data_IF_017566173535
#
_entry.id   IF_017566173535
#
_cell.length_a   1.000
_cell.length_b   1.000
_cell.length_c   1.000
_cell.angle_alpha   90.00
_cell.angle_beta   90.00
_cell.angle_gamma   90.00
#
_symmetry.space_group_name_H-M   'P 1'
#
loop_
_entity.id
_entity.type
_entity.pdbx_description
1 polymer ?
#
# COMPACT_ATOMS: atom_id res chain seq x y z
N UNK A 1 -14.08 8.02 24.57
CA UNK A 1 -14.36 9.01 23.32
C UNK A 1 -13.73 8.63 22.35
N UNK A 2 -14.10 7.52 21.51
CA UNK A 2 -13.76 6.88 20.56
C UNK A 2 -13.14 8.52 19.36
N UNK A 3 -11.80 8.08 18.88
CA UNK A 3 -11.56 9.37 18.16
C UNK A 3 -12.77 9.59 16.88
N UNK A 4 -13.54 10.40 17.14
CA UNK A 4 -14.25 10.71 15.90
C UNK A 4 -13.18 12.00 15.32
N UNK A 5 -12.35 10.86 14.36
CA UNK A 5 -11.56 11.08 13.25
C UNK A 5 -12.01 11.84 12.25
N UNK A 6 -12.84 12.29 12.31
CA UNK A 6 -13.67 13.15 10.85
C UNK A 6 -12.57 12.88 9.25
N UNK A 7 -11.06 12.56 10.04
CA UNK A 7 -9.82 12.32 8.86
C UNK A 7 -9.99 11.62 8.38
N UNK A 8 -10.69 10.40 9.00
CA UNK A 8 -10.09 8.98 8.44
C UNK A 8 -11.17 8.71 7.27
N UNK A 9 -12.25 9.76 6.85
CA UNK A 9 -13.03 9.69 5.96
C UNK A 9 -12.35 10.51 4.80
N UNK A 10 -11.84 11.51 4.80
CA UNK A 10 -11.33 12.51 3.87
C UNK A 10 -10.14 11.86 3.11
N UNK A 11 -9.76 10.71 4.14
CA UNK A 11 -8.44 10.09 2.94
C UNK A 11 -9.05 8.84 2.00
N UNK A 12 -10.67 8.78 2.39
CA UNK A 12 -11.50 7.22 1.66
C UNK A 12 -11.77 7.62 0.45
N UNK A 13 -12.20 8.71 -0.09
CA UNK A 13 -12.37 9.64 -1.77
C UNK A 13 -11.33 9.32 -2.30
N UNK A 14 -10.05 9.67 -2.40
CA UNK A 14 -8.81 9.55 -3.10
C UNK A 14 -8.29 8.29 -3.19
N UNK A 15 -8.47 7.30 -2.03
CA UNK A 15 -7.98 5.94 -2.33
C UNK A 15 -9.23 5.55 -3.21
N UNK A 16 -10.53 5.12 -2.94
CA UNK A 16 -11.63 4.54 -3.56
C UNK A 16 -11.22 5.34 -5.90
N UNK A 17 -10.53 6.03 -5.80
CA UNK A 17 -10.61 6.44 -7.28
C UNK A 17 -9.04 5.79 -7.26
N UNK A 18 -8.36 5.81 -6.08
CA UNK A 18 -6.88 5.05 -6.64
C UNK A 18 -7.03 3.60 -6.99
N UNK A 19 -7.72 2.76 -6.63
CA UNK A 19 -8.38 1.41 -6.46
C UNK A 19 -9.07 1.56 -7.98
N UNK A 20 -10.19 2.51 -8.31
CA UNK A 20 -11.14 2.13 -9.33
C UNK A 20 -10.86 2.60 -10.73
N UNK A 21 -9.81 4.11 -10.66
CA UNK A 21 -9.35 4.24 -11.37
C UNK A 21 -7.80 4.40 -12.14
N UNK A 22 -6.59 4.09 -10.90
CA UNK A 22 -5.57 4.12 -11.42
C UNK A 22 -5.61 2.42 -11.52
N UNK A 23 -5.87 1.97 -10.96
CA UNK A 23 -5.39 0.45 -10.60
C UNK A 23 -6.73 -0.23 -11.25
N UNK A 24 -7.71 0.26 -11.78
CA UNK A 24 -9.09 -0.73 -12.47
C UNK A 24 -9.82 -1.26 -11.92
N UNK A 25 -9.39 -1.44 -10.75
CA UNK A 25 -10.60 -2.80 -9.91
C UNK A 25 -12.46 -2.58 -10.06
N UNK A 26 -12.62 -3.17 -10.46
CA UNK A 26 -14.08 -3.44 -10.40
C UNK A 26 -14.78 -2.86 -9.42
N UNK A 27 -15.46 -1.80 -8.95
CA UNK A 27 -15.57 -1.49 -7.68
C UNK A 27 -16.37 -2.77 -6.69
N UNK A 28 -17.30 -3.12 -7.37
CA UNK A 28 -18.11 -4.99 -7.05
C UNK A 28 -17.15 -6.00 -6.81
N UNK A 29 -15.75 -5.40 -6.83
CA UNK A 29 -14.60 -6.88 -6.10
C UNK A 29 -13.84 -5.64 -4.59
N UNK A 30 -14.36 -4.63 -4.69
CA UNK A 30 -13.75 -4.06 -3.34
C UNK A 30 -14.49 -3.82 -2.49
N UNK A 31 -13.95 -4.49 -1.16
CA UNK A 31 -14.50 -4.63 0.04
C UNK A 31 -14.33 -3.82 1.31
N UNK A 32 -15.12 -2.77 1.62
CA UNK A 32 -15.22 -1.98 2.77
C UNK A 32 -15.25 -2.75 3.97
N UNK A 33 -14.34 -2.95 4.19
CA UNK A 33 -14.65 -2.90 6.16
C UNK A 33 -14.60 -1.63 7.23
N UNK A 34 -15.56 -2.01 8.31
CA UNK A 34 -15.90 -0.68 9.07
C UNK A 34 -15.82 -0.90 10.52
N UNK A 35 -14.97 -0.39 11.31
CA UNK A 35 -15.35 -0.99 13.05
C UNK A 35 -16.02 0.10 14.18
N UNK A 36 -17.00 0.83 12.69
CA UNK A 36 -17.76 2.34 13.32
C UNK A 36 -18.59 2.27 12.37
N UNK A 37 -19.86 2.41 12.72
CA UNK A 37 -21.19 3.01 11.54
C UNK A 37 -20.31 4.10 10.61
N UNK A 38 -20.43 3.39 9.45
CA UNK A 38 -20.27 4.25 7.91
C UNK A 38 -21.01 6.02 8.39
N UNK A 39 -20.49 6.59 7.75
CA UNK A 39 -21.05 8.00 7.48
C UNK A 39 -22.09 7.78 6.69
N UNK A 40 -23.18 8.53 6.76
CA UNK A 40 -24.08 8.54 5.44
C UNK A 40 -23.95 8.95 4.37
N UNK A 41 -22.86 10.01 3.86
CA UNK A 41 -22.10 10.21 2.67
C UNK A 41 -21.60 8.96 2.11
N UNK A 42 -20.82 8.38 3.29
CA UNK A 42 -19.78 6.90 2.63
C UNK A 42 -20.93 6.21 2.32
N UNK A 43 -21.35 5.76 2.75
CA UNK A 43 -22.03 4.68 2.98
C UNK A 43 -23.21 5.06 1.73
N UNK A 44 -24.18 6.25 1.07
CA UNK A 44 -24.53 6.06 0.00
C UNK A 44 -23.68 5.90 -0.90
N UNK A 45 -22.39 6.59 -0.84
CA UNK A 45 -21.67 6.34 -1.86
C UNK A 45 -21.15 4.84 -2.15
N UNK A 46 -20.39 4.01 -1.31
CA UNK A 46 -20.23 2.40 -1.28
C UNK A 46 -21.43 2.18 -1.98
N UNK A 47 -23.09 1.88 -1.70
CA UNK A 47 -24.01 1.89 -2.43
C UNK A 47 -23.92 2.01 -4.01
N UNK A 48 -24.03 3.54 -4.22
CA UNK A 48 -24.14 3.90 -5.46
C UNK A 48 -23.21 3.06 -6.48
N UNK A 49 -21.78 2.87 -5.74
CA UNK A 49 -20.34 2.56 -6.75
C UNK A 49 -20.40 0.87 -6.24
N UNK A 50 -21.58 0.16 -5.71
CA UNK A 50 -21.57 -1.04 -5.75
C UNK A 50 -20.25 -1.87 -4.82
N UNK A 51 -19.38 -1.33 -4.29
CA UNK A 51 -18.82 -1.87 -3.06
C UNK A 51 -19.33 -2.42 -2.36
N UNK A 52 -18.35 -3.90 -2.04
CA UNK A 52 -19.14 -4.81 -0.94
C UNK A 52 -18.76 -3.99 0.67
N UNK A 53 -19.78 -3.69 1.44
CA UNK A 53 -19.35 -2.94 2.83
C UNK A 53 -19.63 -4.18 3.65
N UNK A 54 -18.82 -4.34 4.95
CA UNK A 54 -18.38 -5.04 6.07
C UNK A 54 -18.89 -4.46 7.55
N UNK A 55 -19.61 -4.18 7.93
CA UNK A 55 -19.33 -4.23 9.50
C UNK A 55 -18.68 -4.83 10.17
N UNK A 56 -17.35 -4.36 10.90
CA UNK A 56 -16.68 -5.60 11.69
C UNK A 56 -17.02 -4.90 13.05
N UNK A 57 -17.09 -6.23 14.07
CA UNK A 57 -17.44 -5.76 15.38
C UNK A 57 -16.37 -4.77 16.28
N UNK A 58 -16.59 -3.36 16.94
CA UNK A 58 -15.80 -2.79 17.47
C UNK A 58 -15.09 -3.57 18.02
N UNK A 59 -13.36 -3.05 18.08
CA UNK A 59 -12.29 -3.32 18.90
C UNK A 59 -12.16 -2.28 19.79
N UNK A 60 -11.75 -2.73 21.08
CA UNK A 60 -11.08 -2.25 21.97
C UNK A 60 -9.86 -2.10 22.30
N UNK A 61 -8.80 -1.15 21.68
CA UNK A 61 -7.24 -1.42 21.72
C UNK A 61 -6.43 -1.23 23.06
N UNK A 62 -7.83 -0.61 24.11
CA UNK A 62 -7.35 -0.39 25.50
C UNK A 62 -7.12 -0.97 26.54
N UNK A 63 -7.96 -2.53 26.54
CA UNK A 63 -8.48 -3.86 27.29
C UNK A 63 -7.04 -4.33 26.60
N UNK A 64 -6.44 -4.30 25.55
CA UNK A 64 -5.69 -5.97 25.23
C UNK A 64 -4.17 -5.30 24.66
N UNK A 65 -3.87 -4.08 25.22
CA UNK A 65 -2.55 -3.50 24.77
C UNK A 65 -1.39 -2.82 26.20
N UNK A 66 -0.34 -4.26 26.38
CA UNK A 66 0.42 -3.50 26.72
C UNK A 66 1.42 -2.67 26.07
N UNK A 67 1.44 -1.38 26.76
CA UNK A 67 2.41 0.10 25.96
C UNK A 67 3.62 0.13 25.62
N UNK A 68 4.49 -0.75 25.96
CA UNK A 68 6.03 -1.11 25.70
C UNK A 68 6.54 -1.22 24.60
N UNK A 69 5.60 -1.24 23.25
CA UNK A 69 6.63 -1.69 21.85
C UNK A 69 6.45 -1.23 20.98
N UNK A 70 6.39 0.64 20.98
CA UNK A 70 6.63 1.27 19.87
C UNK A 70 8.08 1.33 19.21
N UNK A 71 8.86 0.95 19.00
CA UNK A 71 10.01 1.43 18.55
C UNK A 71 10.42 1.10 16.66
N UNK A 72 9.35 0.04 16.12
CA UNK A 72 9.68 -0.72 15.19
C UNK A 72 8.70 0.81 13.69
N UNK A 73 7.97 1.51 13.97
CA UNK A 73 7.22 2.31 13.35
C UNK A 73 5.98 1.49 12.99
N UNK A 74 5.51 0.44 13.38
CA UNK A 74 4.27 0.01 13.94
C UNK A 74 3.29 0.54 14.93
N UNK A 75 2.60 1.03 14.48
CA UNK A 75 1.48 1.06 15.43
C UNK A 75 1.02 0.38 16.46
N UNK A 76 1.28 0.41 17.80
CA UNK A 76 1.32 -0.17 19.66
C UNK A 76 0.09 -1.53 19.32
N UNK A 77 -0.66 -1.65 18.53
CA UNK A 77 -1.65 -2.29 17.98
C UNK A 77 -1.36 -3.64 17.14
N UNK A 78 0.10 -3.58 16.68
CA UNK A 78 0.31 -4.33 15.59
C UNK A 78 1.21 -5.85 15.97
N UNK A 79 1.43 -5.67 17.52
CA UNK A 79 2.66 -6.55 18.64
C UNK A 79 2.00 -7.67 19.52
N UNK A 80 3.04 -8.83 19.90
CA UNK A 80 2.00 -9.03 21.03
C UNK A 80 1.12 -9.86 20.67
N UNK A 81 0.12 -10.14 21.48
CA UNK A 81 -0.94 -11.00 21.56
C UNK A 81 -1.85 -9.97 21.04
N UNK A 82 -2.46 -9.37 20.26
CA UNK A 82 -2.89 -8.09 19.48
C UNK A 82 -2.36 -8.83 17.93
N UNK A 83 -1.41 -8.67 17.34
CA UNK A 83 -0.72 -9.27 16.19
C UNK A 83 -1.30 -11.10 16.27
N UNK A 84 -1.14 -11.85 17.22
CA UNK A 84 -2.03 -12.84 16.76
C UNK A 84 -3.70 -12.74 16.61
N UNK A 85 -4.16 -11.58 17.74
CA UNK A 85 -5.57 -11.96 17.32
C UNK A 85 -6.26 -11.11 16.16
N UNK A 86 -5.71 -9.88 15.26
CA UNK A 86 -5.38 -9.72 14.44
C UNK A 86 -5.55 -10.56 13.03
N UNK A 87 -4.49 -11.36 13.17
CA UNK A 87 -4.01 -12.60 12.68
C UNK A 87 -5.25 -13.52 12.05
N UNK A 88 -5.58 -13.90 13.30
CA UNK A 88 -7.23 -14.86 13.72
C UNK A 88 -8.38 -14.60 12.92
N UNK A 89 -8.50 -12.92 12.70
CA UNK A 89 -9.40 -12.54 12.09
C UNK A 89 -9.11 -12.25 10.97
N UNK A 90 -8.10 -11.83 10.01
CA UNK A 90 -7.47 -12.38 8.59
C UNK A 90 -7.93 -13.55 8.40
N UNK A 91 -7.40 -14.27 9.02
CA UNK A 91 -7.52 -16.17 8.20
C UNK A 91 -8.96 -16.37 7.89
N UNK A 92 -9.71 -15.88 9.33
CA UNK A 92 -11.13 -16.22 9.17
C UNK A 92 -11.67 -15.52 7.93
N UNK A 93 -11.67 -13.98 7.89
CA UNK A 93 -12.11 -13.33 6.95
C UNK A 93 -11.79 -13.45 5.29
N UNK A 94 -10.53 -13.63 4.96
CA UNK A 94 -9.54 -13.89 3.66
C UNK A 94 -9.78 -15.49 3.68
N UNK A 95 -10.14 -16.38 2.44
CA UNK A 95 -9.43 -16.98 2.58
C UNK A 95 -7.88 -17.97 2.27
N UNK A 96 -7.67 -18.77 2.49
CA UNK A 96 -6.18 -18.97 2.10
C UNK A 96 -5.81 -19.19 0.83
N UNK A 97 -6.96 -19.85 0.41
CA UNK A 97 -6.98 -21.02 -1.27
C UNK A 97 -7.22 -20.01 -2.15
N UNK A 98 -8.00 -18.93 -2.05
CA UNK A 98 -8.21 -17.76 -3.12
C UNK A 98 -7.55 -16.96 -4.10
N UNK A 99 -7.37 -17.45 -5.27
CA UNK A 99 -7.02 -16.59 -6.70
C UNK A 99 -7.53 -14.89 -6.29
N UNK A 100 -7.55 -14.45 -4.69
CA UNK A 100 -7.78 -13.09 -4.19
C UNK A 100 -6.84 -12.25 -4.22
N UNK A 101 -6.83 -10.85 -5.03
CA UNK A 101 -6.27 -9.79 -5.06
C UNK A 101 -5.88 -8.93 -3.58
N UNK A 102 -5.09 -8.77 -3.00
CA UNK A 102 -5.71 -8.02 -1.57
C UNK A 102 -4.80 -7.01 -1.36
N UNK A 103 -4.80 -5.91 -0.97
CA UNK A 103 -4.74 -4.30 -0.89
C UNK A 103 -5.03 -3.58 0.02
N UNK A 104 -3.81 -3.98 1.21
CA UNK A 104 -3.77 -3.39 2.45
C UNK A 104 -3.08 -2.39 2.67
N UNK A 105 -4.09 -1.61 3.33
CA UNK A 105 -3.19 -0.25 3.79
C UNK A 105 -3.22 0.46 4.96
N UNK A 106 -1.84 1.06 5.50
CA UNK A 106 -1.81 0.23 6.79
C UNK A 106 -0.94 -0.62 6.97
N UNK A 107 -0.52 -1.54 5.99
CA UNK A 107 0.21 -2.58 5.51
C UNK A 107 0.99 -2.70 7.33
N UNK A 108 1.66 -1.52 7.69
CA UNK A 108 2.65 -1.28 8.43
C UNK A 108 3.86 -1.85 7.96
N UNK A 109 4.66 -2.77 8.95
CA UNK A 109 5.84 -3.44 8.67
C UNK A 109 5.42 -5.02 7.95
N UNK A 110 4.01 -4.99 7.35
CA UNK A 110 3.72 -6.39 6.82
C UNK A 110 3.67 -7.63 7.91
N UNK A 111 4.13 -7.38 9.40
CA UNK A 111 3.70 -8.83 10.24
C UNK A 111 2.46 -9.12 10.46
N UNK A 112 1.93 -8.60 10.07
CA UNK A 112 0.07 -8.62 10.43
C UNK A 112 0.17 -9.62 9.22
N UNK A 113 0.63 -9.74 7.88
CA UNK A 113 -0.02 -10.18 6.79
C UNK A 113 1.33 -11.43 6.65
N UNK A 114 2.26 -11.54 7.91
CA UNK A 114 3.39 -12.53 7.20
C UNK A 114 3.24 -13.76 7.26
N UNK A 115 3.21 -14.55 6.43
CA UNK A 115 2.59 -15.98 6.61
C UNK A 115 1.75 -16.60 5.93
N UNK A 116 0.88 -15.62 5.46
CA UNK A 116 -0.35 -15.56 5.06
C UNK A 116 0.45 -16.26 3.57
N UNK A 117 -0.34 -17.17 2.72
CA UNK A 117 0.34 -18.06 1.32
C UNK A 117 -0.64 -17.06 0.54
N UNK A 118 -1.08 -15.83 0.56
CA UNK A 118 -1.28 -15.12 -0.73
C UNK A 118 -0.46 -14.97 -2.00
N UNK A 119 -0.96 -14.87 -2.68
CA UNK A 119 -0.37 -15.05 -4.03
C UNK A 119 -0.12 -13.47 -4.21
N UNK A 120 -0.94 -12.50 -4.67
CA UNK A 120 -1.44 -11.67 -5.34
C UNK A 120 -1.75 -10.43 -3.92
N UNK A 121 -0.53 -9.96 -3.21
CA UNK A 121 -0.53 -8.93 -2.17
C UNK A 121 -0.09 -7.70 -2.83
N UNK A 122 -0.60 -6.49 -1.94
CA UNK A 122 -0.51 -5.58 -2.19
C UNK A 122 -0.16 -4.63 -0.78
N UNK A 123 0.61 -4.19 -0.12
CA UNK A 123 0.84 -3.33 1.35
C UNK A 123 1.14 -2.06 0.57
N UNK A 124 0.44 -0.59 1.13
CA UNK A 124 0.45 0.39 1.06
C UNK A 124 0.41 1.27 2.70
N UNK A 125 1.28 2.20 2.67
CA UNK A 125 2.05 2.78 4.10
C UNK A 125 1.85 4.36 3.83
N UNK A 126 1.49 4.91 5.20
CA UNK A 126 2.09 6.19 4.85
C UNK A 126 3.90 6.51 5.69
N UNK A 127 3.52 5.53 6.46
CA UNK A 127 5.06 5.41 7.43
C UNK A 127 6.04 4.82 6.30
N UNK A 128 7.36 5.71 5.77
CA UNK A 128 8.40 5.19 5.11
C UNK A 128 9.20 4.26 5.87
N UNK A 129 9.28 4.09 7.25
CA UNK A 129 9.59 3.35 8.10
C UNK A 129 9.18 2.19 8.00
N UNK A 130 7.66 1.92 8.20
CA UNK A 130 7.09 0.39 8.05
C UNK A 130 7.31 0.09 6.80
N UNK A 131 7.50 0.98 5.45
CA UNK A 131 7.51 0.23 4.15
C UNK A 131 9.24 0.13 3.60
N UNK A 132 10.18 0.90 4.59
CA UNK A 132 11.36 0.26 4.19
C UNK A 132 12.01 -1.26 4.73
N UNK A 133 10.95 -1.81 6.19
CA UNK A 133 11.05 -2.94 5.97
C UNK A 133 10.14 -3.82 4.70
N UNK A 134 9.70 -3.78 4.05
CA UNK A 134 8.51 -4.27 3.47
C UNK A 134 8.46 -4.47 1.91
N UNK A 135 9.60 -4.52 1.32
CA UNK A 135 9.88 -4.69 -0.18
C UNK A 135 9.76 -3.56 -1.29
N UNK A 136 9.39 -2.40 -1.29
CA UNK A 136 9.18 -1.31 -2.11
C UNK A 136 8.65 -0.13 -1.25
N UNK A 137 8.96 1.11 -2.28
CA UNK A 137 8.41 2.54 -1.68
C UNK A 137 7.58 2.91 -3.02
N UNK A 138 6.61 3.47 -2.94
CA UNK A 138 5.66 4.50 -3.52
C UNK A 138 6.12 5.62 -3.07
N UNK A 139 6.74 6.20 -4.07
CA UNK A 139 7.20 8.04 -4.12
C UNK A 139 6.54 9.01 -4.72
N UNK A 140 6.19 9.97 -4.55
CA UNK A 140 5.45 10.67 -5.54
C UNK A 140 5.86 12.79 -4.70
N UNK A 141 6.75 13.29 -6.21
CA UNK A 141 7.12 14.08 -5.95
C UNK A 141 7.27 14.93 -7.22
N UNK A 142 7.78 16.10 -7.44
CA UNK A 142 8.17 16.39 -8.46
C UNK A 142 9.47 16.24 -9.42
N UNK A 143 9.12 15.97 -10.97
CA UNK A 143 10.09 15.43 -11.48
C UNK A 143 10.65 16.74 -12.62
N UNK A 144 10.31 17.91 -12.28
CA UNK A 144 10.17 18.65 -13.02
C UNK A 144 10.01 20.12 -12.22
N UNK A 145 10.31 21.02 -12.65
CA UNK A 145 10.21 22.48 -12.15
C UNK A 145 8.22 22.56 -12.05
N UNK A 146 7.25 22.92 -11.03
CA UNK A 146 6.20 22.30 -10.87
C UNK A 146 5.44 24.22 -11.57
N UNK A 147 4.61 23.74 -12.37
CA UNK A 147 3.46 25.19 -12.78
C UNK A 147 3.24 25.65 -11.62
N UNK A 148 3.01 25.77 -10.76
CA UNK A 148 2.14 26.39 -9.53
C UNK A 148 3.44 26.04 -8.26
N UNK A 149 4.18 27.42 -8.57
CA UNK A 149 4.75 27.67 -7.60
C UNK A 149 4.32 28.45 -5.97
N UNK A 150 4.29 27.93 -4.77
CA UNK A 150 3.75 28.81 -3.80
C UNK A 150 4.59 28.87 -2.82
N UNK A 151 4.77 29.59 -1.81
CA UNK A 151 5.78 30.10 -0.51
C UNK A 151 6.28 28.08 -0.01
N UNK A 152 5.65 27.43 0.01
CA UNK A 152 5.56 26.43 0.17
C UNK A 152 6.43 25.20 -0.69
N UNK A 153 6.60 25.48 -1.64
CA UNK A 153 6.43 24.63 -3.31
C UNK A 153 7.93 24.77 -3.54
N UNK A 154 9.02 23.80 -3.10
CA UNK A 154 10.35 23.65 -3.16
C UNK A 154 10.56 23.03 -4.41
N UNK A 155 10.93 22.97 -5.15
CA UNK A 155 11.85 21.90 -6.30
C UNK A 155 13.17 21.73 -6.50
N UNK A 156 14.32 20.98 -6.16
CA UNK A 156 15.64 21.34 -5.99
C UNK A 156 16.47 20.64 -7.38
N UNK A 157 15.38 18.74 -7.64
CA UNK A 157 16.04 18.09 -8.99
C UNK A 157 15.21 17.47 -9.50
N UNK A 158 14.98 16.83 -10.09
CA UNK A 158 13.73 15.76 -10.60
C UNK A 158 13.86 14.45 -9.46
N UNK A 159 12.38 13.68 -8.89
CA UNK A 159 12.80 12.92 -8.43
C UNK A 159 13.43 11.46 -8.58
N UNK A 160 13.15 11.69 -10.10
CA UNK A 160 13.73 10.14 -11.00
C UNK A 160 15.23 10.23 -10.53
N UNK A 161 16.09 11.51 -10.59
CA UNK A 161 17.13 11.60 -10.56
C UNK A 161 17.96 11.72 -9.26
N UNK A 162 16.90 11.77 -8.02
CA UNK A 162 17.37 11.32 -6.24
C UNK A 162 17.20 10.23 -6.28
N UNK A 163 16.48 9.57 -6.43
CA UNK A 163 15.68 8.17 -6.75
C UNK A 163 16.90 7.51 -7.27
N UNK A 164 17.61 7.11 -8.66
CA UNK A 164 18.15 6.69 -9.50
C UNK A 164 20.02 6.90 -8.87
N UNK A 165 20.30 7.77 -8.05
CA UNK A 165 21.35 8.32 -7.56
C UNK A 165 21.88 7.51 -5.98
N UNK A 166 20.56 6.68 -5.65
CA UNK A 166 20.75 6.30 -3.77
C UNK A 166 21.32 4.76 -4.21
N UNK A 167 22.23 4.95 -3.39
CA UNK A 167 23.18 3.36 -3.80
C UNK A 167 22.26 2.40 -2.85
N UNK A 168 21.27 2.60 -1.97
CA UNK A 168 20.43 1.94 -1.70
C UNK A 168 19.01 1.42 -2.02
N UNK A 169 18.88 1.81 -3.97
CA UNK A 169 18.06 1.90 -4.14
C UNK A 169 18.57 0.58 -5.47
N UNK A 170 17.33 -0.26 -5.67
CA UNK A 170 18.28 -1.07 -6.62
C UNK A 170 17.24 -1.19 -7.75
N UNK A 171 16.07 -0.88 -7.81
CA UNK A 171 15.13 -0.54 -8.77
C UNK A 171 14.31 1.05 -8.58
N UNK A 172 13.89 1.85 -9.66
CA UNK A 172 13.08 2.51 -10.00
C UNK A 172 12.22 2.42 -11.39
N UNK A 173 10.59 2.64 -10.86
CA UNK A 173 10.14 2.68 -11.79
C UNK A 173 9.35 3.76 -12.22
N UNK A 174 8.94 4.66 -12.78
CA UNK A 174 8.02 5.39 -13.08
C UNK A 174 6.53 5.11 -13.41
N UNK A 175 5.90 5.18 -12.47
CA UNK A 175 4.27 4.64 -12.64
C UNK A 175 3.47 5.35 -13.50
N UNK A 176 3.86 6.76 -13.24
CA UNK A 176 2.65 8.10 -13.51
C UNK A 176 2.88 9.60 -12.99
N UNK A 177 2.09 10.17 -13.59
CA UNK A 177 2.06 11.90 -13.30
C UNK A 177 0.89 12.18 -12.90
N UNK A 178 0.54 13.19 -11.42
CA UNK A 178 -0.74 13.60 -11.32
C UNK A 178 -0.16 14.90 -10.74
N UNK A 179 -0.83 16.08 -11.61
CA UNK A 179 -0.88 17.47 -11.49
C UNK A 179 0.91 17.10 -12.00
N UNK A 180 1.78 18.26 -11.47
CA UNK A 180 2.85 18.67 -11.58
C UNK A 180 3.70 17.44 -11.06
N UNK A 181 3.38 16.18 -10.04
CA UNK A 181 3.90 15.55 -9.19
C UNK A 181 4.03 14.09 -10.47
N UNK A 182 5.20 13.48 -10.22
CA UNK A 182 5.21 12.23 -10.71
C UNK A 182 5.02 11.24 -9.35
N UNK A 183 4.33 9.90 -9.91
CA UNK A 183 4.70 8.80 -9.05
C UNK A 183 5.77 7.79 -9.34
N UNK A 184 6.64 6.88 -8.79
CA UNK A 184 8.11 6.15 -8.50
C UNK A 184 7.26 5.02 -7.77
N UNK A 185 7.24 3.92 -8.35
CA UNK A 185 7.90 2.58 -7.29
C UNK A 185 9.29 2.52 -7.16
N UNK A 186 9.69 2.13 -6.02
CA UNK A 186 11.23 2.35 -5.45
C UNK A 186 10.97 0.60 -5.22
N UNK A 187 12.40 -0.45 -5.40
CA UNK A 187 12.88 -1.23 -4.98
C UNK A 187 14.11 -1.09 -4.12
N UNK A 188 13.78 -1.26 -2.65
CA UNK A 188 15.38 -0.53 -1.93
C UNK A 188 16.20 -2.20 -1.69
N UNK A 189 17.45 -2.40 -2.07
CA UNK A 189 18.49 -3.20 -1.75
C UNK A 189 18.55 -3.44 -0.41
N UNK A 190 18.06 -4.69 -0.22
CA UNK A 190 18.22 -5.42 1.41
C UNK A 190 19.31 -6.27 1.65
N UNK A 191 20.99 -5.22 2.13
CA UNK A 191 21.46 -6.61 2.10
C UNK A 191 21.57 -7.37 2.84
N UNK A 192 21.77 -9.11 2.17
CA UNK A 192 21.90 -9.92 3.02
C UNK A 192 20.51 -10.65 2.36
N UNK A 193 19.68 -10.11 1.51
CA UNK A 193 18.46 -10.53 1.42
C UNK A 193 18.78 -10.99 -0.48
N UNK A 194 18.70 -12.33 -0.57
CA UNK A 194 18.64 -12.63 -2.11
C UNK A 194 16.95 -13.07 -2.31
N UNK A 195 16.51 -12.32 -3.48
CA UNK A 195 15.11 -12.84 -4.27
C UNK A 195 15.71 -13.94 -4.54
N UNK A 196 14.16 -14.68 -4.20
CA UNK A 196 14.59 -16.10 -5.32
C UNK A 196 14.60 -16.57 -6.55
N UNK A 197 14.49 -15.07 -7.39
CA UNK A 197 15.50 -14.89 -8.50
C UNK A 197 16.60 -14.72 -9.00
N UNK A 198 17.49 -14.22 -7.48
CA UNK A 198 19.06 -14.15 -7.36
C UNK A 198 19.58 -15.19 -7.28
N UNK A 199 19.01 -16.56 -6.70
CA UNK A 199 19.80 -17.95 -6.86
C UNK A 199 19.78 -18.29 -7.74
N UNK A 200 19.03 -18.13 -9.17
CA UNK A 200 18.26 -18.58 -10.23
C UNK A 200 19.25 -17.80 -11.27
N UNK A 201 20.26 -17.66 -11.57
CA UNK A 201 21.49 -17.59 -12.83
C UNK A 201 22.01 -15.87 -13.29
N UNK A 202 22.99 -15.66 -12.96
CA UNK A 202 23.44 -14.13 -12.92
C UNK A 202 23.32 -13.83 -14.35
N UNK A 203 22.97 -14.10 -15.71
CA UNK A 203 22.86 -13.57 -16.78
C UNK A 203 21.36 -12.69 -17.58
N UNK A 204 20.96 -12.70 -15.85
CA UNK A 204 19.43 -12.52 -16.63
C UNK A 204 18.99 -11.10 -16.15
N UNK A 205 20.10 -9.78 -16.10
CA UNK A 205 19.54 -8.42 -15.80
C UNK A 205 18.75 -8.11 -16.67
N UNK A 206 18.61 -8.35 -18.16
CA UNK A 206 17.70 -8.26 -18.65
C UNK A 206 16.08 -8.34 -18.76
N UNK A 207 16.41 -9.80 -17.96
CA UNK A 207 14.96 -9.97 -17.60
C UNK A 207 14.14 -9.32 -16.97
N UNK A 208 15.19 -8.35 -15.58
CA UNK A 208 13.76 -8.00 -14.87
C UNK A 208 13.12 -6.51 -15.33
N UNK A 209 13.66 -5.82 -16.32
CA UNK A 209 13.31 -5.23 -17.54
C UNK A 209 11.98 -6.09 -18.36
N UNK A 210 12.29 -7.65 -18.41
CA UNK A 210 10.63 -8.00 -19.28
C UNK A 210 9.90 -8.41 -18.09
N UNK A 211 10.35 -8.51 -16.70
CA UNK A 211 9.14 -9.27 -15.74
C UNK A 211 8.15 -7.82 -15.91
N UNK A 212 9.02 -6.78 -15.36
CA UNK A 212 8.33 -5.55 -14.79
C UNK A 212 7.62 -5.23 -16.06
N UNK A 213 7.66 -5.60 -17.54
CA UNK A 213 7.52 -4.87 -18.42
C UNK A 213 5.99 -5.56 -18.93
N UNK A 214 6.26 -6.83 -18.93
CA UNK A 214 5.46 -7.76 -18.61
C UNK A 214 4.09 -7.83 -18.14
N UNK A 215 4.53 -7.75 -16.65
CA UNK A 215 3.41 -7.28 -15.50
C UNK A 215 2.33 -5.70 -16.13
N UNK A 216 3.01 -4.68 -16.52
CA UNK A 216 2.91 -4.07 -16.93
C UNK A 216 2.31 -4.31 -18.81
N UNK A 217 2.47 -4.79 -19.44
CA UNK A 217 1.66 -5.29 -20.89
C UNK A 217 0.19 -6.02 -20.44
N UNK A 218 0.97 -7.07 -19.09
CA UNK A 218 -0.36 -7.44 -19.14
C UNK A 218 -1.65 -6.53 -18.59
N UNK A 219 -1.40 -5.56 -18.04
CA UNK A 219 -2.38 -4.47 -17.35
C UNK A 219 -2.52 -3.05 -18.45
N UNK A 220 -1.79 -2.96 -19.33
CA UNK A 220 -2.19 -2.76 -20.55
C UNK A 220 -3.03 -3.53 -21.46
N UNK A 221 -2.62 -4.30 -21.40
CA UNK A 221 -3.72 -5.30 -22.55
C UNK A 221 -5.33 -5.41 -22.12
N UNK A 222 -5.68 -5.03 -20.85
CA UNK A 222 -6.85 -4.96 -20.37
C UNK A 222 -7.41 -3.75 -20.33
N UNK A 223 -6.92 -3.18 -20.66
CA UNK A 223 -7.33 -0.89 -20.79
C UNK A 223 -7.49 -1.00 -22.33
N UNK A 224 -7.72 -1.41 -23.28
CA UNK A 224 -7.86 -1.44 -24.85
C UNK A 224 -9.88 -1.42 -24.63
#
# INVERSE_FOLDING_TARGET
MLDDAPRIWSSFLPWLATAIELARIPPSRILVHHACPLREDIAELCTRMGLVTRAVEPFDPIKECDLESSVLGSGIGSRGEMLGLKRGLLSRAIPEDGDLSILDWGCGDLEIVKGFPWKAYTGIDVSIEALRIALGLLVSAYDRDPDIASHITYFHEPLGSTLAARDDVDFVLRLGEYRDTAVYFVAKRIPGFVFPGDVMNKERMSDRCAVAREFIRKTRLITG
#
